data_IF_596968534953
#
_entry.id   IF_596968534953
#
_cell.length_a   1.000
_cell.length_b   1.000
_cell.length_c   1.000
_cell.angle_alpha   90.00
_cell.angle_beta   90.00
_cell.angle_gamma   90.00
#
_symmetry.space_group_name_H-M   'P 1'
#
loop_
_entity.id
_entity.type
_entity.pdbx_description
1 polymer ?
#
# COMPACT_ATOMS: atom_id res chain seq x y z
N UNK A 1 -11.41 -13.24 -30.42
CA UNK A 1 -9.79 -13.06 -30.44
C UNK A 1 -9.54 -13.99 -28.89
N UNK A 2 -8.66 -14.50 -29.19
CA UNK A 2 -8.46 -16.11 -28.17
C UNK A 2 -7.57 -15.30 -27.06
N UNK A 3 -7.93 -14.97 -25.89
CA UNK A 3 -7.12 -14.94 -24.79
C UNK A 3 -6.68 -16.08 -24.11
N UNK A 4 -5.37 -16.71 -24.04
CA UNK A 4 -4.67 -17.75 -23.29
C UNK A 4 -4.56 -17.94 -22.26
N UNK A 5 -4.69 -18.30 -21.48
CA UNK A 5 -4.00 -18.44 -19.65
C UNK A 5 -2.94 -18.87 -20.34
N UNK A 6 -2.12 -18.70 -19.41
CA UNK A 6 -0.79 -19.20 -18.88
C UNK A 6 -0.47 -18.43 -17.73
N UNK A 7 -0.67 -19.65 -16.79
CA UNK A 7 -0.07 -19.49 -14.97
C UNK A 7 1.01 -20.44 -15.29
N UNK A 8 2.36 -19.34 -14.58
CA UNK A 8 3.48 -20.03 -13.85
C UNK A 8 3.76 -19.85 -12.82
N UNK A 9 3.85 -20.98 -12.25
CA UNK A 9 4.35 -21.56 -11.08
C UNK A 9 5.65 -21.02 -10.49
N UNK A 10 6.28 -20.19 -9.73
CA UNK A 10 7.60 -19.92 -9.36
C UNK A 10 8.36 -20.59 -7.93
N UNK A 11 9.09 -21.43 -8.50
CA UNK A 11 10.11 -21.81 -7.24
C UNK A 11 10.67 -21.17 -6.50
N UNK A 12 11.18 -21.25 -5.08
CA UNK A 12 12.11 -20.52 -4.43
C UNK A 12 13.54 -21.10 -4.24
N UNK A 13 14.74 -20.72 -4.44
CA UNK A 13 15.08 -20.80 -4.15
C UNK A 13 16.44 -20.45 -3.03
N UNK A 14 16.37 -20.57 -1.96
CA UNK A 14 17.20 -19.97 -1.02
C UNK A 14 18.97 -20.42 -1.23
N UNK A 15 19.58 -19.04 -0.88
CA UNK A 15 20.96 -19.31 -1.11
C UNK A 15 21.24 -18.79 0.36
N UNK A 16 21.89 -19.33 1.46
CA UNK A 16 22.44 -19.11 2.75
C UNK A 16 24.01 -18.60 2.37
N UNK A 17 24.53 -17.34 3.09
CA UNK A 17 25.70 -16.98 3.32
C UNK A 17 25.86 -16.65 4.68
N UNK A 18 26.55 -17.40 5.56
CA UNK A 18 27.18 -16.86 6.62
C UNK A 18 27.97 -15.37 6.67
N UNK A 19 28.03 -14.47 7.29
CA UNK A 19 28.98 -13.89 8.05
C UNK A 19 28.86 -13.36 9.30
N UNK A 20 29.75 -14.02 10.12
CA UNK A 20 30.16 -13.32 11.37
C UNK A 20 31.31 -12.07 11.60
N UNK A 21 30.58 -11.15 12.34
CA UNK A 21 31.05 -10.42 12.69
C UNK A 21 31.06 -9.81 13.75
N UNK A 22 31.87 -9.58 14.99
CA UNK A 22 32.33 -9.39 16.39
C UNK A 22 32.55 -8.24 16.71
N UNK A 23 31.64 -7.90 17.68
CA UNK A 23 32.62 -6.67 18.89
C UNK A 23 31.46 -6.42 19.51
N UNK A 24 31.32 -5.58 20.95
CA UNK A 24 30.80 -5.05 22.15
C UNK A 24 31.12 -4.21 22.51
N UNK A 25 30.61 -3.21 23.40
CA UNK A 25 29.86 -2.69 23.63
C UNK A 25 29.94 -1.08 23.87
N UNK A 26 28.69 -0.24 24.19
CA UNK A 26 28.48 1.07 24.54
C UNK A 26 27.50 0.78 25.48
N UNK A 27 27.69 1.28 27.00
CA UNK A 27 26.45 1.58 27.57
C UNK A 27 26.11 3.19 27.83
N UNK A 28 24.94 3.51 27.90
CA UNK A 28 23.89 4.37 28.29
C UNK A 28 22.63 4.02 28.74
N UNK A 29 22.28 3.79 29.85
CA UNK A 29 22.08 4.34 30.97
C UNK A 29 20.38 5.25 30.96
N UNK A 30 19.23 4.76 30.64
CA UNK A 30 17.95 5.54 30.99
C UNK A 30 17.09 5.10 31.66
N UNK A 31 16.85 5.08 33.13
CA UNK A 31 16.03 4.32 33.91
C UNK A 31 14.35 4.41 33.61
N UNK A 32 13.85 2.97 33.15
CA UNK A 32 12.38 2.74 33.81
C UNK A 32 12.24 2.93 34.90
N UNK A 33 11.30 3.56 35.34
CA UNK A 33 10.77 3.00 37.10
C UNK A 33 9.66 1.67 36.70
N UNK A 34 10.43 0.77 36.97
CA UNK A 34 9.54 -0.73 37.51
C UNK A 34 9.22 -1.03 38.88
N UNK A 35 7.63 -0.91 39.11
CA UNK A 35 7.18 -1.24 40.53
C UNK A 35 7.44 -2.58 40.55
N UNK A 36 8.37 -3.33 41.47
CA UNK A 36 8.39 -4.33 41.75
C UNK A 36 7.30 -5.38 42.66
N UNK A 37 6.36 -5.76 41.89
CA UNK A 37 5.44 -7.00 42.75
C UNK A 37 6.22 -8.26 42.87
N UNK A 38 6.64 -8.36 44.60
CA UNK A 38 7.02 -9.84 44.70
C UNK A 38 6.30 -10.60 44.69
N UNK A 39 6.92 -12.06 44.22
CA UNK A 39 6.25 -13.36 44.31
C UNK A 39 6.07 -14.07 43.46
N UNK A 40 6.44 -13.62 42.20
CA UNK A 40 6.38 -13.75 40.50
C UNK A 40 7.41 -14.42 40.09
N UNK A 41 8.00 -15.70 39.72
CA UNK A 41 9.06 -16.57 39.31
C UNK A 41 9.46 -16.26 37.97
N UNK A 42 10.91 -16.14 37.91
CA UNK A 42 11.18 -15.02 36.81
C UNK A 42 10.91 -15.42 35.37
N UNK A 43 10.11 -16.68 35.18
CA UNK A 43 10.20 -17.16 33.99
C UNK A 43 8.22 -16.56 33.35
N UNK A 44 7.56 -15.72 34.42
CA UNK A 44 6.20 -15.28 34.29
C UNK A 44 6.81 -13.78 34.36
N UNK A 45 7.89 -13.34 34.66
CA UNK A 45 8.64 -11.43 34.76
C UNK A 45 8.96 -10.72 33.26
N UNK A 46 9.01 -12.08 32.39
CA UNK A 46 9.39 -11.98 30.77
C UNK A 46 8.26 -11.71 30.15
N UNK A 47 6.79 -12.08 30.46
CA UNK A 47 5.88 -12.06 29.52
C UNK A 47 5.55 -10.90 29.77
N UNK A 48 5.91 -9.66 28.95
CA UNK A 48 5.45 -8.28 29.50
C UNK A 48 3.87 -8.33 29.14
N UNK A 49 3.10 -7.57 29.72
CA UNK A 49 1.40 -7.29 29.60
C UNK A 49 0.78 -8.30 28.43
N UNK A 50 0.24 -9.67 28.93
CA UNK A 50 -0.47 -10.68 27.80
C UNK A 50 -1.26 -9.92 26.67
N UNK A 51 -1.06 -8.12 27.14
CA UNK A 51 -2.65 -7.85 26.22
C UNK A 51 -2.17 -6.98 24.99
N UNK A 52 -0.59 -6.85 25.30
CA UNK A 52 0.17 -6.24 24.53
C UNK A 52 0.86 -7.55 23.30
N UNK A 53 0.21 -7.89 22.24
CA UNK A 53 0.86 -8.31 20.78
C UNK A 53 2.13 -8.43 20.97
N UNK A 54 3.09 -8.89 21.16
CA UNK A 54 4.54 -9.07 21.23
C UNK A 54 5.17 -7.73 20.36
N UNK A 55 5.15 -6.87 21.06
CA UNK A 55 5.97 -5.04 20.30
C UNK A 55 5.32 -4.73 19.35
N UNK A 56 4.14 -4.71 19.04
CA UNK A 56 3.12 -3.64 18.29
C UNK A 56 3.51 -2.35 18.82
N UNK A 57 4.58 -1.02 17.75
CA UNK A 57 4.60 0.59 17.98
C UNK A 57 3.84 0.70 17.26
N UNK A 58 3.08 2.48 16.83
CA UNK A 58 3.07 2.66 15.69
C UNK A 58 4.11 2.65 14.68
N UNK A 59 3.63 2.45 13.61
CA UNK A 59 4.49 1.64 12.31
C UNK A 59 4.46 0.42 12.15
N UNK A 60 4.94 -0.21 13.23
CA UNK A 60 4.85 -2.09 13.32
C UNK A 60 3.65 -3.04 13.72
N UNK A 61 2.90 -2.46 12.93
CA UNK A 61 1.38 -3.16 13.71
C UNK A 61 1.65 -4.93 12.64
N UNK A 62 1.63 -5.81 13.09
CA UNK A 62 1.42 -6.96 12.84
C UNK A 62 0.54 -7.09 11.36
N UNK A 63 -0.78 -7.35 11.39
CA UNK A 63 -1.85 -6.94 10.66
C UNK A 63 -1.86 -6.20 9.45
N UNK A 64 -1.05 -5.12 9.57
CA UNK A 64 -1.08 -3.94 8.35
C UNK A 64 0.17 -4.50 7.75
N UNK A 65 1.54 -4.59 8.57
CA UNK A 65 2.60 -5.26 7.72
C UNK A 65 1.97 -6.65 6.77
N UNK A 66 1.09 -7.45 7.24
CA UNK A 66 0.80 -8.75 6.21
C UNK A 66 0.01 -8.13 5.16
N UNK A 67 -0.69 -6.91 5.35
CA UNK A 67 -1.76 -6.62 4.40
C UNK A 67 -0.45 -5.96 3.54
N UNK A 68 0.19 -5.35 4.25
CA UNK A 68 1.30 -4.61 2.23
C UNK A 68 2.30 -5.91 1.52
N UNK A 69 2.85 -7.10 2.62
CA UNK A 69 3.14 -8.52 2.22
C UNK A 69 2.25 -8.56 0.93
N UNK A 70 0.65 -8.18 1.19
CA UNK A 70 -0.80 -9.22 0.11
C UNK A 70 -0.37 -8.02 -0.92
N UNK A 71 -0.08 -6.85 -1.26
CA UNK A 71 -0.02 -5.71 -2.14
C UNK A 71 1.90 -6.00 -2.63
N UNK A 72 2.16 -6.66 -2.42
CA UNK A 72 3.77 -6.97 -2.47
C UNK A 72 5.15 -5.89 -2.25
N UNK A 73 4.80 -5.04 -0.85
CA UNK A 73 5.48 -4.49 -0.05
C UNK A 73 5.87 -4.90 1.16
N UNK A 74 7.17 -4.94 1.11
CA UNK A 74 7.42 -5.56 2.58
C UNK A 74 8.29 -4.45 3.38
N UNK A 75 7.77 -3.92 4.47
CA UNK A 75 8.52 -2.95 5.43
C UNK A 75 9.53 -3.93 5.98
N UNK A 76 10.82 -3.35 5.54
CA UNK A 76 12.07 -4.10 5.98
C UNK A 76 12.97 -3.00 6.92
N UNK A 77 12.80 -1.98 7.24
CA UNK A 77 13.35 -1.10 7.99
C UNK A 77 12.86 -0.83 9.32
N UNK A 78 12.04 0.27 9.49
CA UNK A 78 11.52 1.50 10.56
C UNK A 78 9.93 0.92 11.09
N UNK A 79 8.97 1.59 9.84
CA UNK A 79 7.85 1.91 10.13
C UNK A 79 7.04 1.58 8.59
N UNK A 80 6.06 1.28 8.77
CA UNK A 80 4.51 1.17 7.42
C UNK A 80 3.31 1.90 8.80
N UNK A 81 2.94 3.22 8.72
CA UNK A 81 1.84 3.63 9.44
C UNK A 81 1.25 3.41 8.47
N UNK A 82 -0.07 2.82 8.63
CA UNK A 82 -1.70 3.02 7.82
C UNK A 82 -2.35 4.36 8.79
N UNK A 83 -2.78 4.81 7.65
CA UNK A 83 -3.60 6.29 7.73
C UNK A 83 -4.95 5.92 7.15
N UNK A 84 -5.79 6.25 8.26
CA UNK A 84 -7.30 6.34 7.75
C UNK A 84 -7.78 7.34 8.38
N UNK A 85 -7.59 8.46 9.16
CA UNK A 85 -7.89 9.77 9.37
C UNK A 85 -6.53 10.63 10.22
N UNK A 86 -7.32 12.01 9.95
CA UNK A 86 -5.95 13.03 10.13
C UNK A 86 -5.53 12.67 11.70
N UNK A 87 -6.07 11.88 12.64
CA UNK A 87 -5.57 11.94 14.12
C UNK A 87 -3.86 10.86 13.58
N UNK A 88 -4.29 9.84 12.56
CA UNK A 88 -3.31 8.97 12.93
C UNK A 88 -1.78 9.61 11.73
N UNK A 89 -2.10 10.86 10.85
CA UNK A 89 -0.97 11.79 10.56
C UNK A 89 -0.24 12.06 12.08
N UNK A 90 -0.79 12.45 13.09
CA UNK A 90 0.04 12.90 14.07
C UNK A 90 0.79 11.68 15.11
N UNK A 91 0.00 10.63 14.69
CA UNK A 91 1.18 9.37 15.61
C UNK A 91 2.17 8.73 14.30
N UNK A 92 2.27 9.27 12.89
CA UNK A 92 2.80 8.47 12.25
C UNK A 92 4.16 10.22 12.04
N UNK A 93 4.07 10.92 13.23
CA UNK A 93 4.93 12.48 13.49
C UNK A 93 4.93 13.64 12.20
N UNK A 94 3.20 13.20 11.51
CA UNK A 94 3.10 14.44 10.42
C UNK A 94 1.90 15.44 10.68
N UNK A 95 1.95 16.17 9.64
CA UNK A 95 0.71 17.52 9.95
C UNK A 95 -0.44 16.96 9.37
N UNK A 96 -1.09 17.46 10.00
CA UNK A 96 -2.88 17.46 9.25
C UNK A 96 -3.26 18.23 8.22
N UNK A 97 -3.75 17.96 7.21
CA UNK A 97 -4.09 18.58 6.01
C UNK A 97 -4.76 19.92 6.54
N UNK A 98 -4.12 20.86 5.37
CA UNK A 98 -4.69 22.38 5.97
C UNK A 98 -6.52 22.48 5.58
N UNK A 99 -7.02 21.43 4.54
CA UNK A 99 -8.20 21.18 4.18
C UNK A 99 -8.70 20.27 3.72
N UNK A 100 -9.87 19.79 3.88
CA UNK A 100 -10.38 18.48 4.23
C UNK A 100 -11.92 18.63 3.99
N UNK A 101 -12.82 18.23 2.79
CA UNK A 101 -11.79 17.31 2.00
C UNK A 101 -11.33 17.87 1.79
N UNK A 102 -10.09 17.35 0.41
CA UNK A 102 -9.21 18.57 -0.48
C UNK A 102 -9.76 17.74 -1.89
N UNK A 103 -10.17 19.19 -2.65
CA UNK A 103 -10.64 19.16 -3.62
C UNK A 103 -9.47 19.00 -4.93
N UNK A 104 -9.40 18.26 -5.70
CA UNK A 104 -7.88 18.03 -6.54
C UNK A 104 -8.42 18.33 -8.11
N UNK A 105 -8.15 19.08 -8.82
CA UNK A 105 -8.17 19.01 -10.07
C UNK A 105 -7.27 18.09 -11.16
N UNK A 106 -7.50 16.93 -11.09
CA UNK A 106 -6.62 15.95 -11.82
C UNK A 106 -6.82 15.62 -13.30
N UNK A 107 -7.52 16.62 -14.09
CA UNK A 107 -8.29 16.44 -15.39
C UNK A 107 -7.02 16.63 -16.52
N UNK A 108 -6.06 17.82 -15.89
CA UNK A 108 -4.57 17.50 -16.59
C UNK A 108 -3.77 17.32 -16.51
N UNK A 109 -3.86 16.01 -15.30
CA UNK A 109 -2.77 15.39 -15.45
C UNK A 109 -2.90 14.11 -15.80
N UNK A 110 -4.39 13.51 -16.27
CA UNK A 110 -4.93 11.87 -16.55
C UNK A 110 -4.56 11.59 -17.90
N UNK A 111 -4.12 12.80 -18.85
CA UNK A 111 -3.17 12.54 -20.13
C UNK A 111 -1.82 12.34 -20.00
N UNK A 112 -1.02 11.94 -19.08
CA UNK A 112 0.10 11.72 -18.65
C UNK A 112 0.70 10.39 -17.83
N UNK A 113 -1.00 9.90 -17.64
CA UNK A 113 -1.15 8.43 -17.03
C UNK A 113 -1.91 7.46 -17.98
N UNK A 114 -0.72 6.29 -18.45
CA UNK A 114 -1.27 5.26 -19.20
C UNK A 114 -1.76 4.25 -18.73
N UNK A 115 -2.49 3.78 -19.45
CA UNK A 115 -3.06 2.79 -19.09
C UNK A 115 -2.23 1.54 -19.30
N UNK A 116 -1.71 0.34 -19.00
CA UNK A 116 -1.18 -0.68 -19.30
C UNK A 116 -1.58 -1.71 -20.13
N UNK A 117 -1.13 -2.36 -21.41
CA UNK A 117 -2.33 -3.20 -22.30
C UNK A 117 -2.29 -2.02 -23.57
N UNK A 118 -2.13 -1.01 -23.58
CA UNK A 118 -2.57 -0.47 -24.74
C UNK A 118 -1.22 0.15 -25.21
N UNK A 119 -1.60 0.45 -26.84
CA UNK A 119 -0.23 1.08 -27.27
C UNK A 119 1.01 1.71 -26.65
N UNK A 120 0.43 2.43 -25.50
CA UNK A 120 1.37 3.52 -25.31
C UNK A 120 1.97 2.90 -23.89
N UNK A 121 1.60 1.38 -22.98
CA UNK A 121 2.34 1.05 -22.09
C UNK A 121 1.81 -0.52 -22.39
N UNK A 122 2.69 -1.36 -22.43
CA UNK A 122 2.48 -2.82 -22.10
C UNK A 122 2.70 -3.40 -21.00
N UNK A 123 1.77 -4.44 -20.54
CA UNK A 123 2.09 -5.25 -19.32
C UNK A 123 3.14 -5.17 -18.74
N UNK A 124 4.13 -5.67 -19.66
CA UNK A 124 5.52 -5.72 -19.27
C UNK A 124 6.39 -4.58 -18.84
N UNK A 125 5.99 -3.82 -19.69
CA UNK A 125 6.71 -2.88 -18.93
C UNK A 125 6.05 -2.52 -17.86
N UNK A 126 4.99 -1.85 -17.58
CA UNK A 126 4.75 -1.62 -16.30
C UNK A 126 4.21 -2.50 -15.30
N UNK A 127 5.22 -4.17 -15.05
CA UNK A 127 5.07 -4.83 -14.26
C UNK A 127 6.66 -4.70 -13.46
N UNK A 128 7.42 -4.35 -14.48
CA UNK A 128 8.98 -4.09 -14.42
C UNK A 128 9.14 -3.27 -13.45
N UNK A 129 8.27 -1.69 -13.99
CA UNK A 129 8.35 -0.16 -13.06
C UNK A 129 7.53 -0.50 -11.83
N UNK A 130 6.43 -1.73 -12.02
CA UNK A 130 5.66 -1.71 -10.37
C UNK A 130 6.65 -2.58 -9.23
N UNK A 131 7.09 -3.48 -10.21
CA UNK A 131 8.15 -4.55 -9.31
C UNK A 131 9.17 -3.52 -8.75
N UNK A 132 9.80 -2.78 -9.33
CA UNK A 132 11.46 -2.10 -9.04
C UNK A 132 10.61 -1.12 -7.76
N UNK A 133 9.16 -0.35 -7.58
CA UNK A 133 9.03 0.73 -7.07
C UNK A 133 8.15 -0.24 -6.08
N UNK A 134 7.72 -1.65 -5.80
CA UNK A 134 7.66 -2.66 -4.42
C UNK A 134 8.99 -2.28 -3.91
N UNK A 135 9.90 -2.73 -4.13
CA UNK A 135 11.18 -3.47 -3.96
C UNK A 135 11.61 -2.48 -3.35
N UNK A 136 11.66 -1.36 -4.10
CA UNK A 136 12.30 0.69 -3.30
C UNK A 136 11.50 1.19 -2.28
N UNK A 137 9.95 0.67 -2.39
CA UNK A 137 9.57 1.04 -1.06
C UNK A 137 9.32 0.26 0.55
N UNK A 138 9.52 -1.18 -0.04
CA UNK A 138 9.80 -2.32 0.72
C UNK A 138 11.29 -1.73 1.42
N UNK A 139 12.28 -0.95 0.78
CA UNK A 139 14.00 -0.47 1.53
C UNK A 139 13.45 0.73 1.94
N UNK A 140 12.34 1.60 1.80
CA UNK A 140 12.37 2.59 2.21
C UNK A 140 12.41 2.70 3.98
N UNK A 141 12.61 4.45 4.85
CA UNK A 141 12.71 4.07 5.81
C UNK A 141 11.35 3.86 6.65
N UNK A 142 10.55 5.18 6.06
CA UNK A 142 8.63 5.12 6.93
C UNK A 142 8.49 5.05 5.51
N UNK A 143 7.11 4.42 5.57
CA UNK A 143 5.90 4.15 4.55
C UNK A 143 4.87 4.88 5.06
N UNK A 144 4.00 5.34 4.38
CA UNK A 144 2.37 6.20 5.12
C UNK A 144 2.28 5.81 3.94
N UNK A 145 1.05 5.12 4.32
CA UNK A 145 -0.09 4.50 3.78
C UNK A 145 -1.76 4.86 3.82
N UNK A 146 -2.06 6.17 3.15
CA UNK A 146 -3.42 6.70 2.98
C UNK A 146 -4.34 5.48 2.62
N UNK A 147 -5.32 5.33 3.63
CA UNK A 147 -6.25 4.79 3.03
C UNK A 147 -7.97 5.41 3.18
N UNK A 148 -8.98 5.11 2.16
CA UNK A 148 -9.87 6.01 2.23
C UNK A 148 -10.60 4.94 1.02
N UNK A 149 -11.99 5.77 0.51
CA UNK A 149 -12.63 5.90 -0.71
C UNK A 149 -12.22 6.54 -1.72
N UNK A 150 -12.27 6.35 -3.09
CA UNK A 150 -12.39 7.45 -3.92
C UNK A 150 -13.41 8.50 -3.76
N UNK A 151 -13.13 9.90 -3.46
CA UNK A 151 -14.45 10.85 -4.00
C UNK A 151 -16.07 10.45 -4.99
N UNK A 152 -16.86 10.25 -4.12
CA UNK A 152 -18.02 10.48 -4.45
C UNK A 152 -17.91 9.31 -4.77
N UNK A 153 -17.32 8.17 -4.72
CA UNK A 153 -17.72 6.37 -4.54
C UNK A 153 -17.41 5.73 -3.28
N UNK A 154 -17.20 4.74 -3.61
CA UNK A 154 -17.72 3.38 -2.64
C UNK A 154 -16.27 3.07 -2.86
N UNK A 155 -15.75 3.27 -3.71
CA UNK A 155 -14.37 1.86 -3.88
C UNK A 155 -13.12 2.31 -3.64
N UNK A 156 -12.73 1.49 -2.76
CA UNK A 156 -11.80 1.34 -1.28
C UNK A 156 -10.33 1.45 -1.95
N UNK A 157 -9.24 2.21 -1.56
CA UNK A 157 -7.74 2.41 -2.53
C UNK A 157 -6.99 3.03 -0.73
N UNK A 158 -6.27 1.71 -0.81
CA UNK A 158 -4.91 2.26 -0.17
C UNK A 158 -3.56 2.81 -1.14
N UNK A 159 -3.10 4.04 -0.94
CA UNK A 159 -1.61 4.65 -1.45
C UNK A 159 -0.89 4.36 -0.29
N UNK A 160 0.26 3.66 -0.42
CA UNK A 160 1.78 3.32 -0.32
C UNK A 160 2.59 4.18 -0.88
N UNK A 161 3.52 4.86 -0.02
CA UNK A 161 4.51 5.84 -0.42
C UNK A 161 5.48 6.21 1.03
N UNK A 162 6.71 6.47 0.65
CA UNK A 162 7.83 6.92 1.24
C UNK A 162 7.55 8.43 1.36
N UNK A 163 6.58 8.94 0.70
CA UNK A 163 6.41 11.00 0.77
C UNK A 163 5.86 10.76 1.82
N UNK A 164 6.60 11.61 3.01
CA UNK A 164 5.83 12.65 4.01
C UNK A 164 5.49 13.93 3.80
N UNK A 165 5.39 14.04 2.50
CA UNK A 165 4.86 15.04 2.47
C UNK A 165 3.54 15.05 1.84
N UNK A 166 3.39 14.28 1.08
CA UNK A 166 1.74 13.80 0.34
C UNK A 166 0.85 12.93 1.12
N UNK A 167 1.25 12.29 1.92
CA UNK A 167 0.75 11.40 2.79
C UNK A 167 -0.63 12.45 3.42
N UNK A 168 -0.49 13.69 4.19
CA UNK A 168 -1.43 14.64 4.83
C UNK A 168 -2.68 14.88 3.67
N UNK A 169 -2.00 15.46 2.21
CA UNK A 169 -2.76 15.95 1.26
C UNK A 169 -3.54 14.32 0.35
N UNK A 170 -3.01 13.35 0.51
CA UNK A 170 -4.10 12.01 0.95
C UNK A 170 -5.11 11.97 1.54
N UNK A 171 -5.02 12.08 2.66
CA UNK A 171 -5.81 12.10 3.57
C UNK A 171 -6.96 12.78 3.37
N UNK A 172 -6.43 14.16 2.94
CA UNK A 172 -7.49 14.78 2.49
C UNK A 172 -8.62 14.37 1.26
N UNK A 173 -8.12 14.30 0.45
CA UNK A 173 -8.54 14.04 -0.69
C UNK A 173 -9.33 12.14 -0.64
N UNK A 174 -9.06 11.52 0.05
CA UNK A 174 -9.40 10.47 -0.21
C UNK A 174 -10.93 10.43 0.85
N UNK A 175 -11.94 9.63 0.33
CA UNK A 175 -12.95 9.87 1.44
C UNK A 175 -12.94 8.84 2.56
N UNK A 176 -13.12 9.41 3.80
CA UNK A 176 -13.02 7.95 5.15
C UNK A 176 -13.40 7.07 5.15
N UNK A 177 -12.98 6.12 5.25
CA UNK A 177 -13.17 4.45 5.61
C UNK A 177 -13.17 3.83 6.56
N UNK A 178 -13.56 3.99 7.71
CA UNK A 178 -13.10 3.58 9.16
C UNK A 178 -13.25 2.45 9.20
N UNK A 179 -12.11 1.24 8.63
CA UNK A 179 -12.08 -0.46 9.01
C UNK A 179 -11.40 -0.33 10.24
N UNK A 180 -12.07 -1.42 11.23
CA UNK A 180 -11.27 -1.76 12.40
C UNK A 180 -10.02 -2.31 11.50
N UNK A 181 -10.08 -3.71 11.28
CA UNK A 181 -9.07 -4.00 10.57
C UNK A 181 -8.58 -3.69 9.21
N UNK A 182 -7.52 -3.84 8.66
CA UNK A 182 -6.65 -3.82 7.68
C UNK A 182 -7.14 -4.50 6.54
N UNK A 183 -7.96 -4.12 5.92
CA UNK A 183 -8.56 -5.82 4.77
C UNK A 183 -7.00 -5.93 4.06
N UNK A 184 -7.02 -7.36 3.67
CA UNK A 184 -5.77 -8.10 3.72
C UNK A 184 -5.72 -7.47 1.69
N UNK A 185 -6.33 -6.88 1.00
CA UNK A 185 -6.18 -6.48 0.07
C UNK A 185 -7.40 -4.99 -0.59
N UNK A 186 -7.47 -3.99 -1.15
CA UNK A 186 -8.00 -2.96 -1.40
C UNK A 186 -8.15 -3.24 -3.15
N UNK A 187 -9.74 -2.55 -3.68
CA UNK A 187 -9.87 -2.32 -4.78
C UNK A 187 -8.66 -1.77 -5.66
N UNK A 188 -8.37 -0.82 -5.37
CA UNK A 188 -7.40 0.00 -5.66
C UNK A 188 -5.91 -0.13 -4.83
N UNK A 189 -4.78 -0.41 -5.40
CA UNK A 189 -3.77 -0.23 -4.82
C UNK A 189 -2.66 1.13 -5.97
N UNK A 190 -2.08 1.95 -4.85
CA UNK A 190 -1.76 2.77 -5.51
C UNK A 190 -0.13 3.22 -5.16
N UNK A 191 1.33 2.82 -6.07
CA UNK A 191 2.56 2.38 -5.25
C UNK A 191 2.87 4.08 -5.72
N UNK A 192 3.63 4.96 -4.62
CA UNK A 192 3.82 5.97 -4.98
C UNK A 192 5.33 6.61 -4.66
N UNK A 193 6.37 6.59 -5.38
CA UNK A 193 7.75 6.91 -5.08
C UNK A 193 7.80 8.12 -5.52
N UNK A 194 8.88 8.42 -3.94
CA UNK A 194 9.24 10.08 -4.34
C UNK A 194 10.81 9.74 -4.41
N UNK A 195 11.43 10.53 -4.69
CA UNK A 195 12.92 11.12 -4.68
C UNK A 195 13.78 9.83 -5.81
N UNK A 196 13.31 9.40 -6.80
CA UNK A 196 13.91 8.82 -8.22
C UNK A 196 14.24 9.55 -9.22
N UNK A 197 14.72 9.88 -10.27
CA UNK A 197 15.30 10.51 -11.11
C UNK A 197 14.23 10.52 -12.48
N UNK A 198 13.81 9.05 -12.51
CA UNK A 198 13.25 8.50 -13.34
C UNK A 198 11.47 9.11 -13.04
N UNK A 199 10.96 9.18 -14.42
CA UNK A 199 9.42 9.79 -13.85
C UNK A 199 8.22 8.54 -14.81
N UNK A 200 7.43 8.13 -13.89
CA UNK A 200 6.97 7.44 -14.88
C UNK A 200 5.38 6.78 -13.74
N UNK A 201 4.34 7.11 -15.07
CA UNK A 201 3.02 7.18 -13.85
C UNK A 201 2.02 6.40 -14.83
N UNK A 202 1.56 5.23 -14.80
CA UNK A 202 0.75 4.64 -14.95
C UNK A 202 -0.27 3.33 -14.65
N UNK A 203 -1.32 3.02 -14.90
CA UNK A 203 -2.30 2.04 -14.22
C UNK A 203 -2.59 1.32 -14.98
N UNK A 204 -2.98 -0.22 -14.71
CA UNK A 204 -3.37 -1.39 -14.72
C UNK A 204 -4.69 -2.03 -14.41
N UNK A 205 -5.59 -2.63 -14.92
CA UNK A 205 -6.72 -3.43 -14.74
C UNK A 205 -6.29 -5.09 -14.36
N UNK A 206 -6.32 -6.02 -13.30
CA UNK A 206 -6.13 -6.92 -13.23
C UNK A 206 -7.65 -7.65 -12.87
N UNK A 207 -7.71 -9.07 -13.61
CA UNK A 207 -8.38 -10.02 -12.60
C UNK A 207 -8.18 -10.58 -11.55
N UNK A 208 -8.60 -10.73 -10.66
CA UNK A 208 -8.11 -11.75 -9.48
C UNK A 208 -9.28 -12.79 -9.46
N UNK A 209 -9.03 -14.15 -9.03
CA UNK A 209 -10.19 -15.30 -9.03
C UNK A 209 -9.96 -14.55 -7.10
N UNK A 210 -11.15 -14.50 -6.20
CA UNK A 210 -11.03 -14.76 -5.09
C UNK A 210 -11.12 -16.21 -4.47
N UNK A 211 -11.31 -15.73 -3.13
CA UNK A 211 -10.98 -17.63 -2.45
C UNK A 211 -12.53 -17.99 -2.59
N UNK A 212 -13.85 -17.59 -3.17
CA UNK A 212 -14.59 -18.41 -3.65
C UNK A 212 -14.84 -18.49 -5.39
N UNK A 213 -13.64 -18.39 -5.50
CA UNK A 213 -13.44 -18.44 -7.35
C UNK A 213 -14.54 -17.31 -8.14
N UNK A 214 -15.10 -16.29 -7.66
CA UNK A 214 -15.65 -15.06 -8.39
C UNK A 214 -14.25 -14.55 -8.90
N UNK A 215 -14.07 -13.98 -10.24
CA UNK A 215 -13.27 -13.59 -10.99
C UNK A 215 -13.66 -11.78 -10.40
N UNK A 216 -12.93 -11.38 -9.56
CA UNK A 216 -12.96 -9.38 -9.28
C UNK A 216 -11.85 -8.74 -10.20
N UNK A 217 -12.46 -7.66 -10.59
CA UNK A 217 -11.35 -6.88 -10.61
C UNK A 217 -10.40 -5.92 -9.99
N UNK A 218 -8.97 -5.62 -10.10
CA UNK A 218 -8.07 -4.93 -8.83
C UNK A 218 -7.56 -4.11 -9.62
N UNK A 219 -7.07 -2.83 -9.26
CA UNK A 219 -6.43 -2.26 -10.21
C UNK A 219 -5.53 -1.55 -9.40
N UNK A 220 -4.04 -1.64 -10.56
CA UNK A 220 -2.81 -1.06 -9.65
C UNK A 220 -2.75 0.36 -10.09
N UNK A 221 -2.25 1.80 -9.42
CA UNK A 221 -1.47 2.23 -10.22
C UNK A 221 -0.16 2.46 -9.82
N UNK A 222 0.77 3.37 -10.40
CA UNK A 222 2.07 3.00 -10.08
C UNK A 222 2.20 4.73 -10.59
N UNK A 223 2.96 5.19 -9.86
CA UNK A 223 3.61 6.99 -10.22
C UNK A 223 5.50 6.78 -9.07
N UNK A 224 5.82 6.96 -9.61
CA UNK A 224 7.40 7.47 -9.84
C UNK A 224 7.92 8.28 -9.83
N UNK A 225 8.41 9.24 -9.41
CA UNK A 225 9.11 11.11 -9.53
C UNK A 225 9.89 11.26 -8.22
N UNK A 226 10.99 12.07 -8.97
CA UNK A 226 11.53 13.03 -7.87
C UNK A 226 10.77 13.70 -6.87
N UNK A 227 9.45 14.50 -7.77
CA UNK A 227 8.54 15.19 -6.13
C UNK A 227 6.95 14.67 -6.93
N UNK A 228 6.46 13.81 -6.99
CA UNK A 228 4.83 13.29 -7.59
C UNK A 228 4.42 14.35 -6.99
N UNK A 229 3.46 14.33 -7.70
CA UNK A 229 1.96 15.65 -7.41
C UNK A 229 0.69 14.86 -6.79
N UNK A 230 -0.27 15.55 -6.08
CA UNK A 230 -1.26 14.92 -5.94
C UNK A 230 -2.35 14.60 -7.42
N UNK A 231 -1.80 15.69 -8.21
CA UNK A 231 -2.87 15.72 -9.37
C UNK A 231 -2.43 14.23 -10.04
N UNK A 232 -1.65 13.70 -10.33
CA UNK A 232 -1.25 12.51 -10.64
C UNK A 232 -1.43 11.32 -10.22
N UNK A 233 -1.17 11.58 -9.42
CA UNK A 233 -2.11 10.42 -8.04
C UNK A 233 -3.37 10.05 -8.25
N UNK A 234 -3.85 11.01 -8.28
CA UNK A 234 -5.66 11.11 -7.97
C UNK A 234 -6.09 11.30 -9.41
N UNK A 235 -4.89 11.53 -10.45
CA UNK A 235 -5.74 10.53 -11.95
C UNK A 235 -5.59 9.37 -12.04
N UNK A 236 -4.79 9.07 -11.87
CA UNK A 236 -4.48 7.49 -11.63
C UNK A 236 -5.47 6.58 -10.90
N UNK A 237 -5.98 6.68 -9.82
CA UNK A 237 -7.22 6.41 -9.34
C UNK A 237 -8.33 6.39 -10.02
N UNK A 238 -8.37 7.48 -10.17
CA UNK A 238 -9.88 8.03 -10.86
C UNK A 238 -10.15 7.14 -12.15
N UNK A 239 -9.04 7.54 -12.86
CA UNK A 239 -9.05 6.49 -14.32
C UNK A 239 -9.08 4.86 -14.31
N UNK A 240 -8.47 4.84 -13.18
CA UNK A 240 -8.20 2.96 -12.33
C UNK A 240 -10.01 2.56 -12.52
N UNK A 241 -11.27 3.84 -11.17
CA UNK A 241 -12.39 3.83 -11.21
C UNK A 241 -12.75 3.71 -12.57
N UNK A 242 -12.72 4.46 -13.35
CA UNK A 242 -13.50 4.44 -14.73
C UNK A 242 -13.37 3.56 -15.52
N UNK A 243 -11.73 2.71 -15.48
CA UNK A 243 -11.65 1.24 -15.80
C UNK A 243 -12.37 -0.24 -15.70
N UNK A 244 -12.33 0.08 -14.45
CA UNK A 244 -12.94 -0.61 -13.15
C UNK A 244 -14.34 -0.89 -13.09
N UNK A 245 -14.97 0.39 -13.16
CA UNK A 245 -16.59 -0.03 -13.74
C UNK A 245 -17.12 -0.46 -15.50
N UNK A 246 -16.07 0.19 -16.30
CA UNK A 246 -16.38 -0.17 -17.74
C UNK A 246 -15.99 -1.98 -17.68
N UNK A 247 -15.30 -2.37 -16.91
CA UNK A 247 -14.66 -3.85 -16.85
C UNK A 247 -16.26 -4.53 -15.91
N UNK A 248 -16.78 -4.19 -15.14
CA UNK A 248 -17.90 -4.96 -14.33
C UNK A 248 -19.30 -4.58 -15.74
N UNK A 249 -19.31 -3.38 -16.00
CA UNK A 249 -20.70 -3.69 -17.51
C UNK A 249 -20.00 -4.31 -18.09
N UNK A 250 -19.00 -4.47 -18.65
CA UNK A 250 -18.84 -5.61 -20.01
C UNK A 250 -19.36 -6.73 -19.56
N UNK A 251 -18.42 -7.87 -18.23
CA UNK A 251 -19.04 -8.65 -17.72
C UNK A 251 -20.41 -8.76 -17.69
N UNK A 252 -21.46 -8.09 -16.61
CA UNK A 252 -22.54 -7.96 -16.87
C UNK A 252 -23.19 -8.31 -18.44
N UNK A 253 -22.76 -7.58 -19.26
CA UNK A 253 -23.49 -7.84 -20.66
C UNK A 253 -23.18 -9.16 -21.32
N UNK A 254 -21.89 -9.72 -20.61
CA UNK A 254 -21.39 -11.32 -21.43
C UNK A 254 -21.92 -12.30 -20.72
N UNK A 255 -22.88 -12.04 -19.59
CA UNK A 255 -23.65 -13.11 -18.38
C UNK A 255 -24.91 -13.06 -18.92
N UNK A 256 -25.71 -11.67 -19.36
CA UNK A 256 -27.09 -11.51 -19.61
C UNK A 256 -26.72 -12.27 -21.29
N UNK A 257 -26.00 -12.39 -22.25
CA UNK A 257 -25.81 -12.55 -23.35
C UNK A 257 -25.54 -13.96 -23.42
N UNK A 258 -25.09 -14.44 -22.06
CA UNK A 258 -24.92 -15.62 -22.21
C UNK A 258 -26.21 -16.86 -21.26
N UNK A 259 -27.23 -15.95 -20.98
CA UNK A 259 -28.26 -16.38 -20.09
C UNK A 259 -29.83 -16.90 -21.16
N UNK A 260 -29.51 -16.01 -22.16
CA UNK A 260 -30.09 -15.85 -23.58
C UNK A 260 -30.04 -16.77 -24.35
#
# INVERSE_FOLDING_TARGET
>A
MNRSLLLVARRAAASSLQGTFSSAPATQSVRSFAADSPGLPDSVKRMGNASQVPNEYPGQVYAFNWALNADGVTPLKKSAFRITKPLDLKVSGLDQPKTSPLKVNAAAAKSSVREAGTDELSFESFDEVNQRTKDLLSLSDHLYCPEGHVPGTRIGVRVITNSATLAPNLVGYLERAPKRDPPPAQTITAYVLEGTEEFFSGYAIEEIEDKDGEAKSVAAVVVVSTNPTIESIAAGIELSVEGLLADEEERKKAEEEAAE
#
